data_IF_858391873202
#
_entry.id   IF_858391873202
#
_cell.length_a   1.000
_cell.length_b   1.000
_cell.length_c   1.000
_cell.angle_alpha   90.00
_cell.angle_beta   90.00
_cell.angle_gamma   90.00
#
_symmetry.space_group_name_H-M   'P 1'
#
loop_
_entity.id
_entity.type
_entity.pdbx_description
1 polymer ?
#
# COMPACT_ATOMS: atom_id res chain seq x y z
N UNK A 1 -2.12 -8.64 -44.56
CA UNK A 1 -1.30 -8.98 -43.90
C UNK A 1 -1.91 -9.12 -42.58
N UNK A 2 -2.64 -9.55 -41.73
CA UNK A 2 -3.58 -9.86 -40.71
C UNK A 2 -2.29 -9.59 -39.22
N UNK A 3 -1.87 -8.74 -38.62
CA UNK A 3 -1.44 -8.97 -37.24
C UNK A 3 -2.68 -9.61 -36.59
N UNK A 4 -1.89 -10.50 -36.29
CA UNK A 4 -2.49 -11.41 -35.14
C UNK A 4 -2.03 -10.70 -33.99
N UNK A 5 -3.12 -9.93 -33.44
CA UNK A 5 -2.96 -9.44 -31.87
C UNK A 5 -2.96 -10.74 -31.26
N UNK A 6 -1.83 -11.12 -30.44
CA UNK A 6 -1.81 -12.25 -29.44
C UNK A 6 -2.82 -11.75 -28.16
N UNK A 7 -3.48 -11.78 -27.77
CA UNK A 7 -4.27 -11.97 -26.44
C UNK A 7 -3.42 -12.38 -25.43
N UNK A 8 -3.13 -11.72 -24.56
CA UNK A 8 -2.05 -12.40 -23.38
C UNK A 8 -2.52 -12.93 -22.99
N UNK A 9 -2.80 -14.65 -22.59
CA UNK A 9 -2.94 -15.19 -21.91
C UNK A 9 -3.98 -14.76 -20.58
N UNK A 10 -4.89 -14.55 -19.66
CA UNK A 10 -5.92 -14.11 -19.19
C UNK A 10 -5.17 -15.54 -17.93
N UNK A 11 -4.16 -14.69 -16.92
CA UNK A 11 -4.06 -15.47 -15.64
C UNK A 11 -5.03 -16.26 -14.92
N UNK A 12 -4.85 -17.28 -14.09
CA UNK A 12 -5.41 -17.74 -13.24
C UNK A 12 -5.47 -17.37 -12.02
N UNK A 13 -6.38 -17.33 -11.04
CA UNK A 13 -6.81 -16.91 -9.84
C UNK A 13 -5.35 -16.75 -9.34
N UNK A 14 -4.65 -18.15 -8.96
CA UNK A 14 -3.76 -18.29 -8.11
C UNK A 14 -2.39 -17.15 -8.64
N UNK A 15 -2.35 -17.23 -10.04
CA UNK A 15 -1.30 -16.40 -10.55
C UNK A 15 -1.60 -14.85 -10.32
N UNK A 16 -3.10 -14.63 -10.77
CA UNK A 16 -3.69 -13.05 -10.05
C UNK A 16 -3.07 -12.86 -8.43
N UNK A 17 -3.13 -13.53 -7.94
CA UNK A 17 -2.67 -13.69 -6.26
C UNK A 17 -1.63 -13.24 -6.20
N UNK A 18 -0.35 -13.88 -6.47
CA UNK A 18 1.16 -14.08 -6.91
C UNK A 18 1.41 -12.84 -7.62
N UNK A 19 1.14 -12.31 -8.53
CA UNK A 19 1.47 -11.41 -8.95
C UNK A 19 0.99 -9.89 -8.86
N UNK A 20 -0.05 -9.93 -7.39
CA UNK A 20 -0.78 -8.91 -6.97
C UNK A 20 -0.10 -8.83 -5.48
N UNK A 21 0.20 -9.96 -4.71
CA UNK A 21 1.45 -10.04 -3.94
C UNK A 21 2.47 -9.07 -4.05
N UNK A 22 3.12 -9.58 -5.05
CA UNK A 22 4.39 -9.26 -5.42
C UNK A 22 4.21 -7.89 -5.68
N UNK A 23 3.58 -7.18 -6.27
CA UNK A 23 3.34 -5.65 -6.71
C UNK A 23 3.46 -4.82 -5.30
N UNK A 24 2.14 -5.34 -4.37
CA UNK A 24 2.41 -4.81 -2.80
C UNK A 24 3.61 -4.83 -2.45
N UNK A 25 4.78 -5.94 -2.54
CA UNK A 25 5.90 -5.89 -1.47
C UNK A 25 6.74 -4.97 -2.33
N UNK A 26 6.12 -4.76 -3.52
CA UNK A 26 7.18 -4.09 -4.77
C UNK A 26 6.64 -2.26 -4.16
N UNK A 27 6.07 -1.78 -4.12
CA UNK A 27 5.09 -0.73 -3.52
C UNK A 27 5.14 -0.32 -2.19
N UNK A 28 5.91 -1.45 -1.45
CA UNK A 28 6.08 -1.49 0.18
C UNK A 28 7.67 -1.00 0.09
N UNK A 29 8.29 -1.97 -0.73
CA UNK A 29 9.67 -1.21 -0.57
C UNK A 29 9.93 0.01 -1.16
N UNK A 30 9.27 0.74 -2.36
CA UNK A 30 9.06 1.89 -2.83
C UNK A 30 8.66 2.96 -1.46
N UNK A 31 8.07 2.50 -0.44
CA UNK A 31 7.39 3.72 0.17
C UNK A 31 6.06 4.11 -0.12
N UNK A 32 5.48 3.41 -1.30
CA UNK A 32 4.27 3.87 -1.84
C UNK A 32 3.23 3.83 -1.23
N UNK A 33 2.69 3.66 -0.27
CA UNK A 33 1.68 3.68 0.24
C UNK A 33 0.19 3.63 0.21
N UNK A 34 -0.16 4.61 -0.66
CA UNK A 34 -1.36 4.69 -1.53
C UNK A 34 -1.89 4.08 -2.34
N UNK A 35 -0.51 3.31 -3.17
CA UNK A 35 -0.89 2.30 -3.94
C UNK A 35 -0.95 1.25 -3.14
N UNK A 36 -0.46 0.58 -2.76
CA UNK A 36 -0.89 -0.92 -1.57
C UNK A 36 -1.78 -0.75 -1.11
N UNK A 37 -2.70 0.42 -0.30
CA UNK A 37 -4.08 0.32 -0.31
C UNK A 37 -4.81 -0.29 -1.01
N UNK A 38 -4.73 0.47 -2.44
CA UNK A 38 -5.34 0.44 -3.86
C UNK A 38 -5.41 -1.22 -4.26
N UNK A 39 -4.18 -1.54 -4.25
CA UNK A 39 -3.97 -3.12 -5.02
C UNK A 39 -4.29 -3.92 -4.16
N UNK A 40 -4.29 -3.85 -2.45
CA UNK A 40 -4.91 -4.61 -1.28
C UNK A 40 -6.62 -4.69 -1.38
N UNK A 41 -7.50 -3.65 -2.19
CA UNK A 41 -8.84 -3.74 -2.11
C UNK A 41 -9.04 -4.51 -2.95
N UNK A 42 -8.20 -4.53 -4.04
CA UNK A 42 -8.13 -5.66 -4.99
C UNK A 42 -7.57 -7.06 -5.25
N UNK A 43 -7.04 -6.78 -4.37
CA UNK A 43 -5.95 -8.51 -4.29
C UNK A 43 -6.92 -9.43 -3.31
N UNK A 44 -7.93 -9.04 -1.87
CA UNK A 44 -8.38 -9.38 -0.97
C UNK A 44 -9.54 -10.27 -1.74
N UNK A 45 -10.62 -9.59 -2.75
CA UNK A 45 -11.43 -10.19 -3.20
C UNK A 45 -10.84 -11.92 -3.57
N UNK A 46 -9.58 -11.70 -4.28
CA UNK A 46 -8.65 -13.03 -5.32
C UNK A 46 -8.30 -13.91 -3.96
N UNK A 47 -7.99 -13.23 -3.01
CA UNK A 47 -7.29 -13.80 -1.87
C UNK A 47 -8.71 -15.23 -1.82
N UNK A 48 -9.75 -14.85 -0.68
CA UNK A 48 -10.82 -15.45 -0.61
C UNK A 48 -11.03 -16.07 -1.42
N UNK A 49 -10.98 -15.98 -2.85
CA UNK A 49 -11.30 -17.30 -3.79
C UNK A 49 -10.59 -17.90 -4.14
N UNK A 50 -9.39 -17.89 -3.79
CA UNK A 50 -8.24 -18.94 -4.03
C UNK A 50 -8.09 -20.03 -3.18
N UNK A 51 -8.25 -19.28 -1.65
CA UNK A 51 -8.19 -20.24 -0.45
C UNK A 51 -10.06 -20.66 -0.04
N UNK A 52 -11.22 -20.41 -0.75
CA UNK A 52 -12.36 -20.27 -0.02
C UNK A 52 -12.77 -22.17 0.16
N UNK A 53 -11.56 -22.87 -0.25
CA UNK A 53 -11.92 -24.39 0.15
C UNK A 53 -10.79 -24.58 1.30
N UNK A 54 -9.92 -23.93 1.56
CA UNK A 54 -9.02 -23.85 2.38
C UNK A 54 -7.83 -24.11 1.35
N UNK A 55 -6.57 -24.04 2.54
CA UNK A 55 -4.86 -24.19 1.38
C UNK A 55 -4.28 -25.56 0.96
N UNK A 56 -5.27 -26.43 0.94
CA UNK A 56 -4.44 -27.82 0.98
C UNK A 56 -4.36 -27.89 -0.43
N UNK A 57 -4.75 -27.47 -1.60
CA UNK A 57 -4.70 -27.28 -2.86
C UNK A 57 -3.59 -26.42 -3.51
N UNK A 58 -3.18 -25.43 -2.66
CA UNK A 58 -2.38 -24.47 -2.66
C UNK A 58 -1.20 -24.08 -2.40
N UNK A 59 -0.83 -24.90 -1.06
CA UNK A 59 0.05 -24.55 -0.08
C UNK A 59 1.24 -24.17 -0.40
N UNK A 60 2.14 -24.48 -1.84
CA UNK A 60 3.33 -23.47 -1.77
C UNK A 60 2.60 -21.97 -1.89
N UNK A 61 1.72 -21.94 -2.93
CA UNK A 61 1.31 -20.45 -3.22
C UNK A 61 0.71 -19.68 -1.90
N UNK A 62 0.37 -20.17 -0.87
CA UNK A 62 -0.37 -20.21 0.72
C UNK A 62 1.41 -19.94 0.87
N UNK A 63 2.08 -20.49 1.34
CA UNK A 63 3.64 -19.67 2.14
C UNK A 63 4.42 -18.58 1.15
N UNK A 64 4.20 -18.81 0.27
CA UNK A 64 4.55 -17.77 -1.01
C UNK A 64 3.96 -15.88 -0.41
N UNK A 65 2.91 -16.32 -0.70
CA UNK A 65 2.14 -15.13 -0.22
C UNK A 65 2.10 -14.53 0.97
N UNK A 66 1.89 -15.55 2.32
CA UNK A 66 2.38 -15.58 3.76
C UNK A 66 3.61 -14.94 3.76
N UNK A 67 4.95 -15.43 3.38
CA UNK A 67 6.69 -14.43 3.50
C UNK A 67 6.24 -13.11 2.88
N UNK A 68 5.67 -12.28 1.46
CA UNK A 68 5.68 -11.47 0.75
C UNK A 68 4.83 -10.50 2.07
N UNK A 69 3.51 -11.49 2.36
CA UNK A 69 2.87 -10.24 3.57
C UNK A 69 3.62 -9.64 4.86
N UNK A 70 4.49 -10.60 5.29
CA UNK A 70 5.11 -10.74 6.30
C UNK A 70 6.31 -9.56 6.42
N UNK A 71 7.01 -9.91 5.34
CA UNK A 71 7.75 -8.88 4.51
C UNK A 71 7.21 -7.46 4.76
N UNK A 72 5.89 -7.28 3.78
CA UNK A 72 5.54 -6.97 3.60
C UNK A 72 5.14 -5.27 4.67
N UNK A 73 4.60 -6.08 5.09
CA UNK A 73 3.83 -5.29 6.87
C UNK A 73 5.42 -5.32 7.41
N UNK A 74 6.48 -5.91 7.92
CA UNK A 74 7.65 -5.50 8.39
C UNK A 74 8.33 -4.16 8.13
N UNK A 75 7.92 -3.70 6.30
CA UNK A 75 8.26 -2.42 5.84
C UNK A 75 7.44 -1.55 6.27
N UNK A 76 5.92 -1.48 6.45
CA UNK A 76 5.31 -0.93 7.04
C UNK A 76 5.35 -0.38 8.33
N UNK A 77 5.93 -1.54 9.57
CA UNK A 77 6.24 -1.18 10.63
C UNK A 77 7.60 -0.34 10.55
N UNK A 78 8.40 -0.90 9.99
CA UNK A 78 9.75 0.34 10.15
C UNK A 78 9.32 1.68 9.19
N UNK A 79 8.50 2.13 8.81
CA UNK A 79 8.01 3.41 7.76
C UNK A 79 7.19 4.16 8.74
N UNK A 80 6.62 3.02 9.87
CA UNK A 80 5.40 4.10 10.98
C UNK A 80 5.90 5.31 11.89
N UNK A 81 7.47 4.95 11.97
CA UNK A 81 7.73 6.61 13.13
C UNK A 81 8.19 7.41 12.15
N UNK A 82 8.74 7.88 11.14
CA UNK A 82 9.26 8.42 10.21
C UNK A 82 8.08 9.48 9.60
N UNK A 83 6.96 8.58 9.56
CA UNK A 83 5.38 9.41 9.15
C UNK A 83 4.65 9.97 10.60
N UNK A 84 5.09 9.48 11.79
CA UNK A 84 4.69 9.92 12.94
C UNK A 84 5.28 11.39 13.11
N UNK A 85 6.41 11.46 13.26
CA UNK A 85 7.79 12.58 12.82
C UNK A 85 6.89 13.55 11.81
N UNK A 86 6.94 12.98 10.56
CA UNK A 86 6.34 14.63 9.69
C UNK A 86 4.95 14.83 10.21
N UNK A 87 4.31 13.98 10.54
CA UNK A 87 2.81 14.43 11.33
C UNK A 87 3.02 15.39 12.43
N UNK A 88 3.79 15.09 13.26
CA UNK A 88 4.92 15.92 14.33
C UNK A 88 5.03 17.56 13.86
N UNK A 89 5.55 17.27 13.14
CA UNK A 89 6.43 19.10 12.55
C UNK A 89 5.63 19.32 11.77
N UNK A 90 4.41 18.45 10.69
CA UNK A 90 2.87 19.25 10.28
C UNK A 90 2.22 20.27 11.38
N UNK A 91 2.09 19.37 12.53
CA UNK A 91 0.92 20.33 13.77
C UNK A 91 2.21 21.76 13.99
N UNK A 92 3.33 21.45 14.57
CA UNK A 92 4.03 22.30 14.67
C UNK A 92 3.96 23.11 13.66
N UNK A 93 4.25 23.36 12.33
CA UNK A 93 4.24 24.02 11.86
C UNK A 93 2.56 24.90 11.93
N UNK A 94 1.36 24.08 11.91
CA UNK A 94 0.08 24.55 12.11
C UNK A 94 0.11 25.47 13.30
N UNK A 95 0.67 25.38 14.42
CA UNK A 95 1.10 25.97 15.24
C UNK A 95 1.81 27.54 15.26
N UNK A 96 3.01 27.12 14.50
CA UNK A 96 3.87 28.52 14.13
C UNK A 96 2.72 29.66 13.57
N UNK A 97 2.03 28.79 12.11
CA UNK A 97 0.96 30.07 11.38
C UNK A 97 0.28 30.52 12.56
N UNK A 98 -0.52 29.91 13.38
CA UNK A 98 -1.35 30.41 14.33
C UNK A 98 -1.39 31.85 14.96
N UNK A 99 0.16 31.33 15.79
CA UNK A 99 1.20 32.41 16.28
C UNK A 99 1.53 33.68 15.36
N UNK A 100 1.99 33.44 14.16
CA UNK A 100 1.82 34.28 13.38
C UNK A 100 0.97 35.63 12.96
N UNK A 101 -0.56 34.77 12.43
CA UNK A 101 -1.78 35.23 12.20
C UNK A 101 -2.16 35.99 13.55
N UNK A 102 -1.82 35.66 14.98
CA UNK A 102 -1.83 36.20 16.02
C UNK A 102 -1.19 37.51 16.14
N UNK A 103 0.05 37.25 16.08
CA UNK A 103 0.91 38.70 16.07
C UNK A 103 0.65 39.49 15.19
N UNK A 104 -0.20 39.17 13.84
CA UNK A 104 -0.38 40.02 12.88
C UNK A 104 -1.66 40.89 13.55
N UNK A 105 -2.64 40.16 14.06
CA UNK A 105 -3.85 41.03 14.46
C UNK A 105 -3.80 41.77 15.75
N UNK A 106 -2.71 41.56 16.22
CA UNK A 106 -2.24 42.51 17.29
C UNK A 106 -1.77 43.46 16.68
N UNK A 107 -0.79 43.38 15.71
CA UNK A 107 -0.39 44.73 14.99
C UNK A 107 -0.49 45.35 14.48
N UNK A 108 -1.76 44.69 13.47
CA UNK A 108 -2.71 45.75 12.88
C UNK A 108 -3.98 45.87 13.20
N UNK A 109 -4.09 46.19 14.36
CA UNK A 109 -4.80 46.88 15.37
C UNK A 109 -4.78 48.92 14.88
N UNK A 110 -5.48 49.66 14.64
CA UNK A 110 -4.88 50.65 14.57
C UNK A 110 -4.86 51.50 15.89
#
# INVERSE_FOLDING_TARGET
MNAVMEKEPKLSLPEQLLKMTRKMFEHASAEDWDELTALERTRLPIFHKVFDGGISENVELAREVLSLDENTKSLAQAAMPAMQQDILKLQKSGQANNAYQTIQNITSKP
#
